data_IF_923600783809
#
_entry.id   IF_923600783809
#
_cell.length_a   1.000
_cell.length_b   1.000
_cell.length_c   1.000
_cell.angle_alpha   90.00
_cell.angle_beta   90.00
_cell.angle_gamma   90.00
#
_symmetry.space_group_name_H-M   'P 1'
#
loop_
_entity.id
_entity.type
_entity.pdbx_description
1 polymer ?
#
# COMPACT_ATOMS: atom_id res chain seq x y z
N UNK A 1 -3.53 -5.26 24.43
CA UNK A 1 -2.66 -4.08 23.96
C UNK A 1 -1.48 -4.24 25.04
N UNK A 2 -0.45 -4.35 24.54
CA UNK A 2 0.99 -4.67 25.11
C UNK A 2 1.84 -3.70 24.43
N UNK A 3 1.75 -2.12 25.38
CA UNK A 3 3.12 -0.97 24.20
C UNK A 3 4.07 -0.50 25.26
N UNK A 4 5.22 -1.41 24.70
CA UNK A 4 6.56 -0.41 25.18
C UNK A 4 6.63 0.83 24.48
N UNK A 5 7.06 1.64 24.95
CA UNK A 5 7.43 3.11 24.40
C UNK A 5 8.96 3.14 24.28
N UNK A 6 9.50 3.29 23.50
CA UNK A 6 10.93 3.60 23.67
C UNK A 6 11.39 5.04 23.52
N UNK A 7 11.43 6.31 23.71
CA UNK A 7 12.03 7.28 23.05
C UNK A 7 10.95 8.09 21.59
N UNK A 8 9.81 7.89 21.94
CA UNK A 8 9.11 8.59 21.28
C UNK A 8 8.50 7.24 20.10
N UNK A 9 8.86 6.34 20.31
CA UNK A 9 8.02 5.21 19.07
C UNK A 9 7.05 4.31 20.17
N UNK A 10 6.33 4.01 19.44
CA UNK A 10 5.29 2.77 20.31
C UNK A 10 4.90 1.77 19.71
N UNK A 11 4.54 0.50 19.93
CA UNK A 11 4.92 -0.83 19.41
C UNK A 11 3.22 -1.68 19.21
N UNK A 12 2.39 -1.83 18.19
CA UNK A 12 0.73 -2.05 18.74
C UNK A 12 0.66 -3.58 17.84
N UNK A 13 0.00 -4.54 18.33
CA UNK A 13 -0.36 -5.30 17.57
C UNK A 13 -1.59 -5.51 17.35
N UNK A 14 -2.32 -5.76 16.34
CA UNK A 14 -3.67 -6.33 15.66
C UNK A 14 -3.90 -7.43 14.64
N UNK A 15 -4.37 -8.95 15.80
CA UNK A 15 -4.92 -9.45 14.34
C UNK A 15 -5.84 -9.61 14.15
N UNK A 16 -5.96 -9.49 12.68
CA UNK A 16 -7.07 -10.05 11.88
C UNK A 16 -7.72 -11.24 12.62
N UNK A 17 -9.25 -11.44 12.04
CA UNK A 17 -9.92 -12.66 12.04
C UNK A 17 -9.20 -13.48 10.91
N UNK A 18 -10.22 -14.91 11.32
CA UNK A 18 -9.63 -15.90 9.92
C UNK A 18 -10.34 -15.41 8.79
N UNK A 19 -11.30 -14.94 8.60
CA UNK A 19 -12.10 -14.16 7.31
C UNK A 19 -12.29 -12.84 7.28
N UNK A 20 -11.50 -12.09 7.18
CA UNK A 20 -11.54 -10.49 7.69
C UNK A 20 -12.40 -10.12 6.23
N UNK A 21 -12.93 -8.77 6.82
CA UNK A 21 -13.34 -8.23 5.24
C UNK A 21 -12.23 -7.23 4.16
N UNK A 22 -12.05 -7.87 3.46
CA UNK A 22 -11.72 -7.81 1.89
C UNK A 22 -11.55 -6.30 1.99
N UNK A 23 -10.49 -5.29 1.52
CA UNK A 23 -10.24 -3.91 0.92
C UNK A 23 -9.63 -3.45 1.66
N UNK A 24 -9.72 -1.87 1.76
CA UNK A 24 -8.56 -0.59 2.05
C UNK A 24 -9.75 -0.34 3.76
N UNK A 25 -8.30 -0.63 4.26
CA UNK A 25 -8.04 -0.42 5.68
C UNK A 25 -7.33 0.52 5.72
N UNK A 26 -8.11 1.65 7.07
CA UNK A 26 -7.07 2.83 7.45
C UNK A 26 -7.07 2.05 9.13
N UNK A 27 -5.68 3.19 9.28
CA UNK A 27 -5.07 3.16 10.77
C UNK A 27 -5.36 4.78 10.83
N UNK A 28 -5.99 5.20 12.20
CA UNK A 28 -6.33 6.80 12.18
C UNK A 28 -5.25 6.63 13.61
N UNK A 29 -5.27 7.77 13.97
CA UNK A 29 -3.97 7.99 15.26
C UNK A 29 -4.62 9.45 15.44
N UNK A 30 -5.23 10.08 16.69
CA UNK A 30 -5.54 10.99 17.30
C UNK A 30 -4.92 11.10 18.36
N UNK A 31 -4.57 12.78 18.46
CA UNK A 31 -4.31 13.28 19.53
C UNK A 31 -4.63 14.70 19.44
N UNK A 32 -5.59 15.01 20.53
CA UNK A 32 -6.30 16.77 20.78
C UNK A 32 -7.22 16.23 19.78
N UNK A 33 -6.83 17.69 18.89
CA UNK A 33 -7.13 18.12 17.97
C UNK A 33 -7.20 17.71 16.22
N UNK A 34 -5.62 16.80 16.20
CA UNK A 34 -4.66 16.64 15.08
C UNK A 34 -5.16 15.09 14.92
N UNK A 35 -5.47 14.29 13.46
CA UNK A 35 -5.26 13.25 13.20
C UNK A 35 -4.68 12.88 12.07
N UNK A 36 -3.88 11.82 12.26
CA UNK A 36 -2.57 10.87 11.08
C UNK A 36 -3.71 9.81 10.64
N UNK A 37 -3.20 9.57 9.64
CA UNK A 37 -3.58 8.22 8.61
C UNK A 37 -3.09 7.99 7.81
N UNK A 38 -2.66 6.63 7.66
CA UNK A 38 -2.42 5.63 6.83
C UNK A 38 -3.42 4.23 6.39
N UNK A 39 -2.81 4.10 5.14
CA UNK A 39 -3.96 2.83 4.58
C UNK A 39 -3.13 1.90 4.32
N UNK A 40 -3.71 0.36 4.37
CA UNK A 40 -3.38 -1.01 3.57
C UNK A 40 -4.17 -1.69 3.47
N UNK A 41 -4.32 -2.38 2.42
CA UNK A 41 -4.99 -3.25 1.84
C UNK A 41 -4.99 -4.85 2.48
N UNK A 42 -6.40 -4.80 2.80
CA UNK A 42 -6.46 -6.48 3.15
C UNK A 42 -7.46 -7.84 2.07
N UNK A 43 -6.76 -8.47 1.69
CA UNK A 43 -6.94 -9.39 0.42
C UNK A 43 -6.09 -10.96 0.47
N UNK A 44 -7.02 -11.34 0.21
CA UNK A 44 -6.35 -13.15 -0.43
C UNK A 44 -5.02 -12.21 -1.02
N UNK A 45 -3.92 -13.17 -0.75
CA UNK A 45 -2.62 -12.86 -1.72
C UNK A 45 -1.99 -14.09 -1.90
N UNK A 46 -1.37 -14.66 -2.72
CA UNK A 46 0.06 -15.28 -3.47
C UNK A 46 0.76 -14.59 -3.68
N UNK A 47 1.72 -14.91 -3.09
CA UNK A 47 3.13 -13.95 -3.33
C UNK A 47 3.98 -14.14 -5.07
N UNK A 48 3.69 -13.41 -5.25
CA UNK A 48 4.52 -13.64 -6.92
C UNK A 48 5.51 -13.76 -6.97
N UNK A 49 6.32 -14.54 -7.88
CA UNK A 49 7.57 -14.87 -7.80
C UNK A 49 8.15 -14.06 -8.57
N UNK A 50 8.12 -12.59 -9.35
CA UNK A 50 8.42 -12.06 -10.20
C UNK A 50 7.72 -10.82 -9.76
N UNK A 51 8.35 -9.50 -10.41
CA UNK A 51 7.82 -8.03 -10.62
C UNK A 51 7.82 -8.41 -11.81
N UNK A 52 6.44 -7.30 -12.49
CA UNK A 52 6.53 -7.34 -13.91
C UNK A 52 6.46 -5.55 -13.92
N UNK A 53 7.37 -4.93 -14.79
CA UNK A 53 7.00 -3.35 -14.74
C UNK A 53 6.94 -2.90 -15.84
N UNK A 54 5.87 -1.83 -15.96
CA UNK A 54 5.52 -1.44 -17.48
C UNK A 54 6.21 -0.11 -17.66
N UNK A 55 7.03 0.43 -18.66
CA UNK A 55 7.28 1.54 -18.52
C UNK A 55 6.82 2.35 -20.04
N UNK A 56 6.27 3.58 -19.08
CA UNK A 56 5.60 3.92 -19.89
C UNK A 56 6.75 5.42 -20.55
N UNK A 57 6.35 6.05 -21.95
CA UNK A 57 7.26 6.99 -21.93
C UNK A 57 6.37 8.78 -20.93
N UNK A 58 7.28 9.51 -20.67
CA UNK A 58 7.21 10.79 -19.93
C UNK A 58 6.13 11.37 -20.51
N UNK A 59 6.09 11.32 -21.90
CA UNK A 59 4.90 12.59 -22.61
C UNK A 59 4.90 11.55 -23.47
N UNK A 60 2.97 11.88 -24.09
CA UNK A 60 2.73 11.11 -25.93
C UNK A 60 1.65 12.19 -26.43
N UNK A 61 2.14 12.75 -27.70
CA UNK A 61 1.37 13.44 -28.49
C UNK A 61 0.41 13.30 -28.34
N UNK A 62 -1.02 14.55 -28.87
CA UNK A 62 -2.41 14.26 -28.55
C UNK A 62 -2.75 13.17 -30.46
N UNK A 63 -2.09 13.86 -31.29
CA UNK A 63 -2.47 12.82 -32.35
C UNK A 63 -1.37 12.04 -32.38
N UNK A 64 -0.93 11.31 -31.18
CA UNK A 64 0.64 10.02 -31.77
C UNK A 64 -0.73 8.91 -31.97
N UNK A 65 -0.26 8.08 -32.88
CA UNK A 65 -1.07 6.85 -33.55
C UNK A 65 -0.37 5.50 -32.68
N UNK A 66 0.77 5.84 -31.79
CA UNK A 66 1.63 4.63 -31.41
C UNK A 66 2.72 5.28 -30.33
N UNK A 67 1.81 4.41 -28.98
CA UNK A 67 2.61 4.78 -27.41
C UNK A 67 3.71 3.68 -27.89
N UNK A 68 4.78 3.76 -27.81
CA UNK A 68 6.00 3.02 -27.18
C UNK A 68 6.15 2.51 -26.31
N UNK A 69 5.73 1.30 -25.49
CA UNK A 69 5.66 0.85 -24.21
C UNK A 69 7.16 -0.18 -23.60
N UNK A 70 7.48 -0.09 -23.12
CA UNK A 70 8.48 -1.24 -22.37
C UNK A 70 8.10 -2.57 -21.32
N UNK A 71 8.03 -3.08 -21.33
CA UNK A 71 7.64 -4.30 -20.44
C UNK A 71 8.80 -5.52 -20.07
N UNK A 72 9.14 -5.56 -18.48
CA UNK A 72 10.17 -5.93 -18.11
C UNK A 72 9.15 -6.83 -16.97
N UNK A 73 10.10 -7.90 -16.80
CA UNK A 73 10.08 -9.15 -15.46
C UNK A 73 11.49 -9.19 -14.93
N UNK A 74 11.35 -9.53 -14.00
CA UNK A 74 12.56 -9.46 -12.73
C UNK A 74 12.30 -10.50 -11.68
#
# INVERSE_FOLDING_TARGET
MISRTFLGITQMEFPLADEPVQGSWRITVSKDKDSQSTTFDVKEYKLPKFEVKINFPPFVLRNADTVPVSVCAQ
#
